data_IF_156758507378
#
_entry.id   IF_156758507378
#
_cell.length_a   1.000
_cell.length_b   1.000
_cell.length_c   1.000
_cell.angle_alpha   90.00
_cell.angle_beta   90.00
_cell.angle_gamma   90.00
#
_symmetry.space_group_name_H-M   'P 1'
#
loop_
_entity.id
_entity.type
_entity.pdbx_description
1 polymer ?
#
# COMPACT_ATOMS: atom_id res chain seq x y z
N UNK A 1 23.25 -12.11 0.95
CA UNK A 1 22.88 -12.79 0.53
C UNK A 1 21.90 -11.60 0.05
N UNK A 2 22.14 -10.90 -0.13
CA UNK A 2 21.05 -10.52 -0.63
C UNK A 2 19.74 -11.00 -1.30
N UNK A 3 19.82 -12.15 -1.38
CA UNK A 3 18.86 -13.00 -1.81
C UNK A 3 17.48 -11.95 -2.02
N UNK A 4 16.89 -12.07 -1.21
CA UNK A 4 15.42 -11.33 -1.12
C UNK A 4 15.46 -10.58 -2.03
N UNK A 5 16.03 -9.50 -2.80
CA UNK A 5 15.64 -8.64 -3.68
C UNK A 5 15.82 -9.51 -5.10
N UNK A 6 17.17 -10.06 -4.79
CA UNK A 6 16.38 -11.03 -6.38
C UNK A 6 15.07 -11.94 -6.45
N UNK A 7 14.89 -12.43 -5.26
CA UNK A 7 13.69 -13.14 -5.84
C UNK A 7 12.39 -12.29 -5.87
N UNK A 8 12.31 -10.85 -5.49
CA UNK A 8 11.03 -9.99 -5.46
C UNK A 8 11.16 -8.95 -6.59
N UNK A 9 12.09 -9.75 -7.50
CA UNK A 9 12.04 -8.86 -8.69
C UNK A 9 12.63 -7.33 -8.45
N UNK A 10 13.14 -7.05 -7.33
CA UNK A 10 14.02 -5.66 -7.30
C UNK A 10 13.21 -5.20 -6.46
N UNK A 11 11.42 -5.57 -6.32
CA UNK A 11 10.96 -4.91 -5.24
C UNK A 11 11.09 -5.17 -3.77
N UNK A 12 11.60 -4.23 -2.86
CA UNK A 12 11.87 -4.19 -1.86
C UNK A 12 11.58 -3.28 -1.14
N UNK A 13 11.00 -3.28 -0.11
CA UNK A 13 10.48 -2.11 1.26
C UNK A 13 11.80 -1.42 1.62
N UNK A 14 11.80 -0.29 1.83
CA UNK A 14 13.14 -0.05 2.81
C UNK A 14 12.69 0.54 4.00
N UNK A 15 12.73 -0.08 4.89
CA UNK A 15 11.94 0.57 6.33
C UNK A 15 13.30 1.44 6.90
N UNK A 16 14.31 1.57 6.65
CA UNK A 16 15.43 2.13 7.00
C UNK A 16 15.11 3.72 6.50
N UNK A 17 14.27 4.06 5.16
CA UNK A 17 14.04 5.27 4.64
C UNK A 17 12.90 5.75 6.03
N UNK A 18 12.58 5.74 6.77
CA UNK A 18 11.73 6.23 7.67
C UNK A 18 12.45 6.06 9.58
N UNK A 19 12.30 6.62 10.09
CA UNK A 19 12.58 7.12 11.50
C UNK A 19 11.68 5.97 12.53
N UNK A 20 12.27 5.89 13.67
CA UNK A 20 11.73 4.92 14.61
C UNK A 20 10.28 5.51 14.56
N UNK A 21 10.15 6.67 15.02
CA UNK A 21 8.71 7.07 15.19
C UNK A 21 7.64 6.95 14.02
N UNK A 22 8.08 7.37 12.94
CA UNK A 22 7.67 7.49 11.35
C UNK A 22 7.30 5.36 11.36
N UNK A 23 8.12 4.36 11.72
CA UNK A 23 7.76 3.09 11.58
C UNK A 23 6.74 2.81 12.19
N UNK A 24 6.68 3.95 13.81
CA UNK A 24 5.74 2.81 14.64
C UNK A 24 4.12 3.75 14.02
N UNK A 25 4.06 4.60 13.67
CA UNK A 25 3.19 5.15 12.90
C UNK A 25 2.68 4.51 11.62
N UNK A 26 3.98 4.16 10.93
CA UNK A 26 3.22 3.81 9.69
C UNK A 26 2.90 1.82 10.27
N UNK A 27 3.15 1.34 11.06
CA UNK A 27 2.73 -0.08 11.62
C UNK A 27 0.95 0.29 11.50
N UNK A 28 0.65 1.08 12.45
CA UNK A 28 -0.33 1.58 12.73
C UNK A 28 -1.61 2.01 11.58
N UNK A 29 -0.97 2.81 10.89
CA UNK A 29 -1.88 2.92 9.13
C UNK A 29 -2.45 1.88 8.63
N UNK A 30 -1.17 0.99 8.26
CA UNK A 30 -1.32 -0.40 7.88
C UNK A 30 -2.12 -1.20 8.12
N UNK A 31 -2.00 -1.10 9.53
CA UNK A 31 -3.37 -1.92 10.01
C UNK A 31 -4.52 -1.61 9.75
N UNK A 32 -4.89 -0.18 9.67
CA UNK A 32 -6.36 0.60 9.72
C UNK A 32 -6.62 0.28 8.40
N UNK A 33 -5.46 0.79 7.43
CA UNK A 33 -5.87 0.57 6.09
C UNK A 33 -6.02 -0.86 5.68
N UNK A 34 -5.56 -1.73 6.14
CA UNK A 34 -6.39 -3.29 5.93
C UNK A 34 -7.70 -3.23 6.35
N UNK A 35 -7.91 -3.28 7.87
CA UNK A 35 -9.13 -3.19 8.23
C UNK A 35 -10.85 -2.41 7.42
N UNK A 36 -9.57 -1.38 6.60
CA UNK A 36 -11.00 -0.39 6.08
C UNK A 36 -10.87 -0.51 4.55
N UNK A 37 -10.38 -1.79 4.34
CA UNK A 37 -10.62 -1.80 2.55
C UNK A 37 -11.78 -2.77 2.35
N UNK A 38 -12.79 -2.44 1.89
CA UNK A 38 -14.20 -3.06 1.45
C UNK A 38 -14.61 -3.39 0.02
N UNK A 39 -13.53 -2.91 -0.94
CA UNK A 39 -13.48 -3.94 -2.05
C UNK A 39 -12.58 -3.79 -2.60
N UNK A 40 -11.90 -5.07 -3.92
CA UNK A 40 -10.63 -4.96 -4.52
C UNK A 40 -11.07 -5.12 -5.77
N UNK A 41 -10.86 -4.29 -6.68
CA UNK A 41 -10.51 -4.39 -8.52
C UNK A 41 -9.22 -4.68 -8.68
N UNK A 42 -9.81 -5.64 -9.67
CA UNK A 42 -7.58 -6.06 -9.92
C UNK A 42 -7.57 -5.33 -11.48
N UNK A 43 -6.48 -4.92 -11.57
CA UNK A 43 -6.13 -4.05 -12.50
C UNK A 43 -4.98 -4.72 -13.33
N UNK A 44 -4.95 -4.09 -14.43
CA UNK A 44 -3.65 -4.97 -15.58
C UNK A 44 -2.40 -4.52 -14.53
N UNK A 45 -1.89 -3.37 -14.39
CA UNK A 45 -1.10 -3.20 -13.34
C UNK A 45 -0.88 -3.05 -11.97
N UNK A 46 -2.08 -3.46 -11.34
CA UNK A 46 -2.15 -3.45 -10.16
C UNK A 46 -3.49 -3.79 -9.14
N UNK A 47 -3.44 -2.90 -8.37
CA UNK A 47 -5.30 -3.00 -7.61
C UNK A 47 -5.42 -1.60 -7.71
N UNK A 48 -7.04 -1.64 -7.41
CA UNK A 48 -8.01 -0.58 -6.76
C UNK A 48 -8.39 -0.99 -5.49
N UNK A 49 -7.75 -0.24 -4.45
CA UNK A 49 -9.13 -0.48 -2.96
C UNK A 49 -10.26 0.34 -2.76
N UNK A 50 -10.94 -0.05 -2.73
CA UNK A 50 -11.97 0.78 -1.87
C UNK A 50 -12.08 0.81 -0.23
N UNK A 51 -12.24 2.27 0.66
CA UNK A 51 -12.20 2.42 1.50
C UNK A 51 -13.38 2.72 2.32
N UNK A 52 -13.01 2.44 3.23
CA UNK A 52 -14.43 2.80 4.23
C UNK A 52 -13.90 4.30 5.25
N UNK A 53 -14.29 5.36 4.44
CA UNK A 53 -13.63 6.52 5.63
C UNK A 53 -14.06 6.95 6.47
N UNK A 54 -15.04 6.20 7.28
CA UNK A 54 -15.17 6.43 8.64
C UNK A 54 -14.58 5.67 8.84
N UNK A 55 -13.86 4.43 8.70
CA UNK A 55 -12.91 3.61 9.36
C UNK A 55 -10.99 4.53 8.82
N UNK A 56 -11.04 4.93 7.82
CA UNK A 56 -9.97 5.46 7.30
C UNK A 56 -9.85 6.47 6.79
N UNK A 57 -10.35 8.17 7.23
CA UNK A 57 -10.25 8.78 6.52
C UNK A 57 -9.20 9.24 5.42
N UNK A 58 -9.39 9.92 4.55
CA UNK A 58 -8.31 10.27 3.06
C UNK A 58 -7.58 11.17 4.35
N UNK A 59 -7.27 11.92 5.25
CA UNK A 59 -6.20 11.98 5.78
C UNK A 59 -4.83 11.74 6.26
N UNK A 60 -5.74 10.42 6.81
CA UNK A 60 -4.78 9.22 7.24
C UNK A 60 -4.36 8.23 5.49
N UNK A 61 -5.01 8.25 4.70
CA UNK A 61 -4.58 7.72 3.91
C UNK A 61 -3.62 8.44 3.11
N UNK A 62 -3.50 10.15 2.80
CA UNK A 62 -2.66 10.83 2.57
C UNK A 62 -1.22 10.24 3.37
N UNK A 63 -1.34 10.43 4.54
CA UNK A 63 -0.17 10.24 5.52
C UNK A 63 0.64 8.91 5.40
N UNK A 64 -0.41 7.61 5.53
CA UNK A 64 -0.10 6.32 4.90
C UNK A 64 0.73 6.55 3.15
N UNK A 65 0.34 6.76 2.45
CA UNK A 65 0.68 7.19 1.00
C UNK A 65 2.17 7.69 1.23
N UNK A 66 2.45 8.88 2.11
CA UNK A 66 3.76 9.53 2.01
C UNK A 66 4.88 8.93 2.38
N UNK A 67 4.25 7.91 3.72
CA UNK A 67 5.22 6.75 4.16
C UNK A 67 5.91 5.62 3.55
N UNK A 68 4.72 5.34 2.41
CA UNK A 68 4.68 4.23 1.62
C UNK A 68 6.07 4.89 -0.15
N UNK A 69 5.74 6.00 -0.03
CA UNK A 69 6.60 6.25 -1.03
C UNK A 69 8.25 6.48 -0.75
N UNK A 70 8.19 6.91 0.71
CA UNK A 70 9.84 6.68 1.06
C UNK A 70 9.75 5.29 0.74
N UNK A 71 9.32 4.04 1.06
CA UNK A 71 10.32 2.95 1.32
C UNK A 71 9.79 2.17 0.33
N UNK A 72 8.89 2.37 -0.44
CA UNK A 72 8.54 1.94 -1.30
C UNK A 72 8.12 2.65 -2.72
N UNK A 73 9.71 3.04 -3.33
CA UNK A 73 9.50 3.91 -4.36
C UNK A 73 9.15 3.62 -5.93
N UNK A 74 8.89 2.14 -5.87
CA UNK A 74 8.57 1.21 -6.89
C UNK A 74 7.01 1.70 -7.03
N UNK A 75 6.39 2.03 -6.37
CA UNK A 75 4.20 1.83 -6.46
C UNK A 75 4.20 3.16 -6.97
N UNK A 76 3.13 3.06 -7.84
CA UNK A 76 2.52 4.51 -8.05
C UNK A 76 0.97 4.10 -7.24
N UNK A 77 1.60 5.01 -6.30
CA UNK A 77 0.19 5.17 -5.68
C UNK A 77 -0.41 6.47 -6.14
N UNK A 78 -1.89 6.19 -5.43
CA UNK A 78 -2.89 7.35 -6.73
C UNK A 78 -4.44 7.29 -5.92
N UNK A 79 -4.57 8.39 -5.01
CA UNK A 79 -5.87 8.32 -4.26
C UNK A 79 -7.02 9.10 -5.31
N UNK A 80 -7.77 8.47 -5.32
CA UNK A 80 -9.32 8.74 -6.50
C UNK A 80 -10.45 9.17 -5.42
N UNK A 81 -11.12 9.75 -5.74
CA UNK A 81 -12.22 10.11 -5.19
C UNK A 81 -12.58 10.87 -4.32
N UNK A 82 -13.97 10.64 -3.64
CA UNK A 82 -14.44 11.55 -2.41
C UNK A 82 -14.78 11.16 -1.52
N UNK A 83 -15.24 11.80 -0.40
CA UNK A 83 -15.08 11.38 1.10
C UNK A 83 -16.07 10.21 1.15
N UNK A 84 -17.07 10.00 0.23
CA UNK A 84 -17.74 8.61 0.40
C UNK A 84 -17.23 7.35 -0.97
N UNK A 85 -16.02 7.52 -1.48
CA UNK A 85 -16.29 6.80 -2.69
C UNK A 85 -14.65 6.97 -2.61
N UNK A 86 -13.84 6.73 -1.38
CA UNK A 86 -12.76 7.01 -1.70
C UNK A 86 -11.83 5.71 -2.28
N UNK A 87 -10.78 5.62 -3.17
CA UNK A 87 -10.13 4.77 -3.74
C UNK A 87 -8.63 4.91 -3.45
N UNK A 88 -8.11 4.07 -3.33
CA UNK A 88 -6.46 3.75 -3.43
C UNK A 88 -6.21 2.85 -4.87
N UNK A 89 -5.80 3.14 -5.89
CA UNK A 89 -5.02 2.29 -6.56
C UNK A 89 -3.08 2.69 -5.92
N UNK A 90 -2.90 1.16 -6.07
CA UNK A 90 -1.84 0.48 -6.26
C UNK A 90 -1.07 -0.11 -7.55
N UNK A 91 -0.07 0.73 -8.45
CA UNK A 91 0.36 0.09 -9.25
C UNK A 91 1.78 -0.03 -9.80
N UNK A 92 2.52 -0.27 -10.63
CA UNK A 92 3.58 -0.46 -11.09
C UNK A 92 4.11 -1.15 -12.35
N UNK A 93 5.41 -1.35 -12.09
CA UNK A 93 5.56 -2.74 -13.33
C UNK A 93 5.77 -3.86 -13.15
N UNK A 94 6.18 -4.98 -14.27
CA UNK A 94 5.57 -6.25 -14.11
C UNK A 94 6.04 -7.25 -12.93
N UNK A 95 5.30 -7.55 -12.27
CA UNK A 95 6.14 -8.25 -11.04
C UNK A 95 4.91 -7.79 -9.68
N UNK A 96 4.79 -6.76 -10.25
CA UNK A 96 4.35 -5.78 -9.14
C UNK A 96 2.85 -7.00 -8.35
N UNK A 97 2.17 -7.40 -9.30
CA UNK A 97 1.11 -7.69 -8.29
C UNK A 97 1.13 -8.44 -6.95
N UNK A 98 1.87 -9.77 -7.64
CA UNK A 98 2.76 -10.47 -6.67
C UNK A 98 3.02 -10.39 -5.79
N UNK A 99 3.84 -9.10 -5.70
CA UNK A 99 4.46 -8.16 -4.59
C UNK A 99 3.67 -7.50 -3.67
N UNK A 100 2.91 -6.54 -4.38
CA UNK A 100 1.59 -5.82 -3.21
C UNK A 100 0.84 -7.52 -2.61
N UNK A 101 0.61 -8.35 -3.41
CA UNK A 101 -0.27 -9.20 -2.19
C UNK A 101 0.31 -10.13 -1.33
N UNK A 102 1.48 -10.48 -1.29
CA UNK A 102 2.51 -10.54 -0.15
C UNK A 102 3.05 -9.77 0.68
N UNK A 103 2.98 -8.55 -0.35
CA UNK A 103 2.98 -7.49 1.25
C UNK A 103 1.77 -6.83 2.15
N UNK A 104 0.57 -6.93 1.72
CA UNK A 104 -0.42 -6.27 2.09
C UNK A 104 -1.13 -7.98 2.41
N UNK A 105 -0.47 -8.84 3.01
CA UNK A 105 -1.23 -10.36 3.34
C UNK A 105 -2.51 -9.67 4.10
N UNK A 106 -2.57 -9.19 4.77
CA UNK A 106 -3.62 -8.73 5.55
C UNK A 106 -5.04 -8.76 4.70
N UNK A 107 -4.81 -7.84 3.88
CA UNK A 107 -6.29 -7.73 2.56
C UNK A 107 -5.94 -8.98 1.99
N UNK A 108 -7.64 -9.05 2.00
CA UNK A 108 -7.62 -10.20 0.89
C UNK A 108 -7.99 -9.97 -0.51
N UNK A 109 -7.10 -10.36 -1.24
CA UNK A 109 -6.83 -9.96 -2.72
C UNK A 109 -7.45 -11.38 -3.46
N UNK A 110 -9.20 -11.01 -3.75
CA UNK A 110 -9.49 -12.43 -4.27
C UNK A 110 -10.04 -12.45 -5.65
#
# INVERSE_FOLDING_TARGET
MANGMSESGGFCCDMTAMTREERGRYEILRAKLAAAVVGIEELADGYSLRIDVSAFPASELEEWISFEKKCCPFFTLTMDGHAEALRLKITGRSGVKDFIRAEFSAIRFE
#
